data_IF_132738836159
#
_entry.id   IF_132738836159
#
_cell.length_a   1.000
_cell.length_b   1.000
_cell.length_c   1.000
_cell.angle_alpha   90.00
_cell.angle_beta   90.00
_cell.angle_gamma   90.00
#
_symmetry.space_group_name_H-M   'P 1'
#
loop_
_entity.id
_entity.type
_entity.pdbx_description
1 polymer ?
#
# COMPACT_ATOMS: atom_id res chain seq x y z
N UNK A 1 11.21 -4.54 -10.70
CA UNK A 1 11.58 -6.15 -10.87
C UNK A 1 12.71 -6.66 -10.83
N UNK A 2 13.61 -5.57 -11.95
CA UNK A 2 14.85 -6.04 -11.97
C UNK A 2 15.90 -6.09 -10.85
N UNK A 3 15.62 -5.28 -9.75
CA UNK A 3 16.20 -5.08 -8.40
C UNK A 3 15.72 -5.76 -7.34
N UNK A 4 14.49 -6.82 -7.83
CA UNK A 4 13.62 -7.45 -6.35
C UNK A 4 15.01 -8.42 -6.18
N UNK A 5 15.61 -8.90 -6.10
CA UNK A 5 16.75 -9.98 -6.00
C UNK A 5 17.43 -8.91 -4.02
N UNK A 6 17.83 -7.94 -4.74
CA UNK A 6 18.86 -7.15 -3.33
C UNK A 6 17.01 -6.82 -2.42
N UNK A 7 16.07 -6.84 -2.91
CA UNK A 7 14.79 -6.35 -1.89
C UNK A 7 14.96 -8.12 -0.77
N UNK A 8 14.29 -9.09 -2.04
CA UNK A 8 14.61 -10.77 -1.54
C UNK A 8 15.32 -10.98 -0.19
N UNK A 9 16.41 -10.78 -0.64
CA UNK A 9 17.92 -10.94 0.29
C UNK A 9 18.01 -10.02 1.48
N UNK A 10 17.31 -8.67 1.66
CA UNK A 10 16.86 -8.23 2.65
C UNK A 10 16.02 -9.04 3.50
N UNK A 11 14.71 -9.76 2.91
CA UNK A 11 13.61 -9.83 3.90
C UNK A 11 14.20 -11.73 4.02
N UNK A 12 15.08 -12.48 3.34
CA UNK A 12 15.60 -13.77 3.81
C UNK A 12 16.71 -13.47 5.09
N UNK A 13 17.17 -12.25 5.26
CA UNK A 13 18.04 -12.26 6.66
C UNK A 13 16.95 -11.91 7.86
N UNK A 14 15.95 -11.49 7.31
CA UNK A 14 15.26 -11.06 8.78
C UNK A 14 13.80 -11.84 8.73
N UNK A 15 13.58 -13.11 9.80
CA UNK A 15 12.06 -13.96 9.74
C UNK A 15 11.09 -12.87 9.51
N UNK A 16 11.07 -11.80 10.40
CA UNK A 16 9.83 -11.05 10.20
C UNK A 16 9.97 -10.13 9.24
N UNK A 17 10.37 -10.40 8.69
CA UNK A 17 10.63 -9.08 7.13
C UNK A 17 10.30 -9.96 6.18
N UNK A 18 8.90 -9.42 5.66
CA UNK A 18 8.80 -10.50 3.93
C UNK A 18 8.66 -8.86 3.04
N UNK A 19 8.44 -9.21 1.77
CA UNK A 19 8.77 -8.22 0.56
C UNK A 19 7.34 -8.13 -0.41
N UNK A 20 7.36 -7.58 -0.96
CA UNK A 20 6.57 -7.15 -2.41
C UNK A 20 7.48 -6.83 -3.75
N UNK A 21 7.18 -7.35 -4.78
CA UNK A 21 7.68 -7.33 -6.03
C UNK A 21 6.74 -6.71 -7.36
N UNK A 22 7.75 -5.40 -7.61
CA UNK A 22 6.70 -4.71 -8.53
C UNK A 22 7.73 -3.66 -8.78
N UNK A 23 7.45 -2.42 -10.01
CA UNK A 23 7.56 -1.73 -10.44
C UNK A 23 6.79 -0.05 -10.31
N UNK A 24 7.80 0.72 -9.40
CA UNK A 24 7.42 1.64 -9.08
C UNK A 24 7.09 2.39 -10.51
N UNK A 25 5.60 3.56 -10.17
CA UNK A 25 5.16 4.53 -11.52
C UNK A 25 6.27 5.33 -12.15
N UNK A 26 6.85 5.78 -10.98
CA UNK A 26 8.10 6.74 -11.29
C UNK A 26 9.77 5.92 -13.03
N UNK A 27 9.40 4.45 -12.23
CA UNK A 27 10.50 3.82 -13.23
C UNK A 27 9.72 2.97 -14.18
N UNK A 28 8.27 3.42 -14.76
CA UNK A 28 7.58 2.27 -15.24
C UNK A 28 7.91 2.35 -16.86
N UNK A 29 8.33 3.06 -17.56
CA UNK A 29 8.94 2.89 -19.01
C UNK A 29 10.53 2.44 -19.05
N UNK A 30 11.17 2.13 -17.19
CA UNK A 30 12.25 1.35 -17.68
C UNK A 30 12.18 -0.27 -17.67
N UNK A 31 10.49 -0.58 -17.33
CA UNK A 31 10.60 -2.31 -17.72
C UNK A 31 8.87 -2.60 -17.98
N UNK A 32 8.69 -2.08 -19.15
CA UNK A 32 7.52 -1.91 -20.12
C UNK A 32 8.23 -3.60 -20.78
N UNK A 33 8.62 -3.87 -20.83
CA UNK A 33 9.22 -5.26 -21.10
C UNK A 33 8.72 -6.81 -19.96
N UNK A 34 8.71 -6.30 -18.61
CA UNK A 34 8.35 -7.03 -17.40
C UNK A 34 6.96 -7.57 -17.88
N UNK A 35 6.71 -8.82 -17.99
CA UNK A 35 5.31 -9.20 -18.00
C UNK A 35 4.52 -9.71 -16.69
N UNK A 36 3.26 -9.97 -16.57
CA UNK A 36 2.61 -10.40 -15.29
C UNK A 36 3.09 -11.69 -14.98
N UNK A 37 3.73 -12.79 -15.92
CA UNK A 37 3.74 -14.18 -15.43
C UNK A 37 5.74 -13.76 -15.11
N UNK A 38 6.32 -12.98 -15.34
CA UNK A 38 7.54 -12.69 -14.56
C UNK A 38 7.52 -12.00 -13.19
N UNK A 39 6.35 -11.40 -12.98
CA UNK A 39 6.00 -10.69 -11.42
C UNK A 39 5.32 -12.32 -10.81
N UNK A 40 4.38 -13.05 -11.36
CA UNK A 40 3.74 -14.25 -10.87
C UNK A 40 4.91 -14.99 -10.50
N UNK A 41 6.07 -15.66 -11.22
CA UNK A 41 7.36 -15.89 -11.06
C UNK A 41 7.99 -15.70 -9.77
N UNK A 42 8.32 -14.44 -9.52
CA UNK A 42 8.90 -14.04 -8.40
C UNK A 42 7.60 -14.30 -7.09
N UNK A 43 6.69 -14.27 -7.21
CA UNK A 43 5.53 -14.56 -5.57
C UNK A 43 5.64 -15.77 -5.58
N UNK A 44 6.68 -16.82 -6.24
CA UNK A 44 6.60 -18.28 -5.78
C UNK A 44 7.59 -18.28 -4.27
N UNK A 45 8.37 -17.35 -4.08
CA UNK A 45 9.15 -17.56 -2.88
C UNK A 45 8.28 -16.87 -1.76
N UNK A 46 8.51 -17.86 -0.65
CA UNK A 46 7.40 -17.20 0.17
C UNK A 46 7.67 -16.05 1.05
N UNK A 47 8.53 -15.13 1.15
CA UNK A 47 8.68 -13.97 1.40
C UNK A 47 8.46 -13.07 0.71
N UNK A 48 7.67 -13.65 -0.57
CA UNK A 48 7.35 -12.71 -1.24
C UNK A 48 5.53 -12.60 -0.95
N UNK A 49 5.00 -11.66 -0.64
CA UNK A 49 3.59 -11.83 -0.07
C UNK A 49 2.68 -10.82 -0.90
N UNK A 50 2.88 -9.83 -1.79
CA UNK A 50 2.33 -8.83 -2.27
C UNK A 50 3.04 -8.54 -3.48
N UNK A 51 2.49 -7.68 -4.04
CA UNK A 51 2.61 -7.41 -5.82
C UNK A 51 2.74 -5.86 -5.48
N UNK A 52 3.82 -5.08 -6.23
CA UNK A 52 3.79 -3.50 -5.90
C UNK A 52 5.19 -3.63 -5.67
N UNK A 53 5.25 -1.79 -5.34
CA UNK A 53 4.19 -0.86 -5.62
C UNK A 53 4.60 -0.63 -7.23
N UNK A 54 2.98 -0.28 -7.32
CA UNK A 54 2.84 -0.10 -8.54
C UNK A 54 1.49 1.08 -8.56
N UNK A 55 0.89 1.83 -9.82
CA UNK A 55 0.48 2.53 -9.88
C UNK A 55 0.73 3.79 -10.79
N UNK A 56 0.24 4.95 -10.12
CA UNK A 56 0.02 6.55 -11.07
C UNK A 56 0.58 7.57 -10.16
N UNK A 57 1.67 8.21 -10.55
CA UNK A 57 2.06 9.14 -10.28
C UNK A 57 2.20 10.13 -10.79
N UNK A 58 1.08 11.55 -11.09
CA UNK A 58 1.12 12.26 -11.96
C UNK A 58 1.97 14.22 -10.98
N UNK A 59 2.02 14.12 -10.09
CA UNK A 59 2.74 14.90 -9.33
C UNK A 59 4.26 15.01 -9.90
N UNK A 60 5.20 14.35 -9.98
CA UNK A 60 6.10 13.81 -10.12
C UNK A 60 6.64 14.02 -11.75
N UNK A 61 5.49 13.11 -12.04
CA UNK A 61 5.48 12.65 -13.88
C UNK A 61 6.93 12.12 -14.25
N UNK A 62 7.82 11.13 -13.63
CA UNK A 62 8.80 10.75 -13.78
C UNK A 62 8.89 9.36 -15.24
N UNK A 63 7.91 9.22 -15.63
CA UNK A 63 7.37 8.13 -16.65
C UNK A 63 6.25 8.83 -17.38
N UNK A 64 6.26 8.13 -18.72
CA UNK A 64 5.04 8.39 -19.29
C UNK A 64 3.51 7.72 -18.80
N UNK A 65 2.69 8.47 -18.50
CA UNK A 65 1.59 8.04 -18.47
C UNK A 65 0.73 7.07 -18.82
N UNK A 66 1.25 6.38 -20.29
CA UNK A 66 0.72 5.55 -20.49
C UNK A 66 1.69 4.73 -20.30
N UNK A 67 2.84 4.67 -20.14
CA UNK A 67 3.78 3.67 -19.72
C UNK A 67 3.60 3.38 -18.21
N UNK A 68 3.13 4.59 -17.21
CA UNK A 68 2.55 4.19 -16.09
C UNK A 68 1.49 3.39 -15.93
N UNK A 69 0.16 3.57 -16.73
CA UNK A 69 -1.40 2.77 -16.96
C UNK A 69 -0.95 1.63 -17.25
N UNK A 70 -0.02 1.06 -18.35
CA UNK A 70 0.85 -0.01 -19.21
C UNK A 70 0.98 -1.36 -17.40
N UNK A 71 1.96 -0.68 -16.84
CA UNK A 71 2.93 -0.89 -15.65
C UNK A 71 1.67 -1.33 -14.88
N UNK A 72 0.79 -0.46 -14.41
CA UNK A 72 -0.12 -0.75 -13.33
C UNK A 72 -1.10 -1.85 -13.23
N UNK A 73 -1.61 -1.76 -15.07
CA UNK A 73 -2.23 -2.80 -15.58
C UNK A 73 -1.75 -4.45 -15.26
N UNK A 74 -0.40 -4.31 -16.02
CA UNK A 74 0.29 -5.59 -15.61
C UNK A 74 0.35 -6.03 -14.82
N UNK A 75 0.53 -5.28 -13.39
CA UNK A 75 0.51 -6.21 -11.79
C UNK A 75 -0.69 -6.23 -11.77
N UNK A 76 -1.77 -5.20 -11.96
CA UNK A 76 -3.28 -6.20 -11.83
C UNK A 76 -2.98 -7.73 -12.73
N UNK A 77 -2.69 -7.57 -13.38
CA UNK A 77 -2.87 -8.77 -14.17
C UNK A 77 -2.53 -9.99 -13.60
N UNK A 78 -1.21 -9.49 -12.63
CA UNK A 78 -0.28 -10.80 -11.97
C UNK A 78 -1.09 -11.05 -10.74
N UNK A 79 -2.21 -10.09 -10.45
CA UNK A 79 -2.98 -9.77 -8.79
C UNK A 79 -3.72 -10.82 -9.19
N UNK A 80 -4.56 -10.43 -10.45
CA UNK A 80 -5.47 -11.67 -10.85
C UNK A 80 -5.36 -13.09 -10.66
N UNK A 81 -4.12 -13.10 -10.82
CA UNK A 81 -3.71 -14.58 -11.08
C UNK A 81 -3.47 -15.05 -9.96
N UNK A 82 -2.71 -14.20 -8.88
CA UNK A 82 -2.19 -14.77 -7.57
C UNK A 82 -3.00 -15.03 -6.61
N UNK A 83 -4.04 -13.87 -6.44
CA UNK A 83 -4.86 -13.36 -5.51
C UNK A 83 -3.89 -12.64 -4.34
N UNK A 84 -2.38 -12.38 -4.65
CA UNK A 84 -1.83 -11.62 -3.75
C UNK A 84 -2.68 -10.52 -3.72
N UNK A 85 -2.00 -9.79 -2.71
CA UNK A 85 -1.94 -7.87 -2.49
C UNK A 85 -1.67 -7.07 -3.17
N UNK A 86 -2.12 -6.65 -4.35
CA UNK A 86 -1.03 -5.29 -5.28
C UNK A 86 -1.84 -3.99 -3.88
N UNK A 87 -0.35 -3.55 -4.06
CA UNK A 87 0.36 -1.97 -2.80
C UNK A 87 0.28 -1.11 -4.12
N UNK A 88 -0.56 -0.42 -4.00
CA UNK A 88 -1.45 0.70 -4.97
C UNK A 88 -0.50 2.26 -4.97
N UNK A 89 0.53 2.72 -5.59
CA UNK A 89 0.73 4.09 -5.53
C UNK A 89 -0.22 4.83 -6.13
N UNK A 90 -0.70 6.07 -5.75
CA UNK A 90 -1.51 6.82 -6.39
C UNK A 90 -1.39 8.28 -5.58
N UNK A 91 -0.56 9.41 -6.96
CA UNK A 91 -0.37 10.79 -6.55
C UNK A 91 -0.89 11.84 -7.96
N UNK A 92 -2.04 12.74 -7.04
CA UNK A 92 -2.18 13.77 -8.16
C UNK A 92 -3.36 12.56 -9.76
N UNK A 93 -3.63 11.34 -9.04
CA UNK A 93 -3.85 10.34 -10.35
C UNK A 93 -5.10 10.19 -10.25
N UNK A 94 -6.03 10.76 -9.06
CA UNK A 94 -6.99 10.09 -8.60
C UNK A 94 -8.34 9.43 -9.23
N UNK A 95 -8.74 9.93 -10.52
CA UNK A 95 -10.12 9.67 -11.35
C UNK A 95 -9.39 8.52 -12.03
N UNK A 96 -8.02 8.20 -12.82
CA UNK A 96 -7.51 7.45 -13.67
C UNK A 96 -6.90 6.39 -12.40
N UNK A 97 -6.58 6.28 -11.67
CA UNK A 97 -6.64 5.36 -10.68
C UNK A 97 -7.86 4.61 -10.14
N UNK A 98 -9.36 5.27 -9.77
CA UNK A 98 -10.49 4.65 -9.63
C UNK A 98 -10.64 3.97 -10.96
N UNK A 99 -10.55 4.81 -11.93
CA UNK A 99 -11.25 4.36 -13.09
C UNK A 99 -10.46 3.22 -13.77
N UNK A 100 -9.26 2.80 -13.58
CA UNK A 100 -8.38 1.71 -13.82
C UNK A 100 -8.95 0.16 -13.03
N UNK A 101 -9.05 0.61 -11.70
CA UNK A 101 -9.40 0.17 -10.31
C UNK A 101 -11.06 -0.67 -10.91
N UNK A 102 -12.05 0.09 -11.21
CA UNK A 102 -13.04 -0.48 -11.34
C UNK A 102 -13.79 -1.04 -12.52
N UNK A 103 -12.75 -0.34 -13.75
CA UNK A 103 -12.54 -1.17 -14.79
C UNK A 103 -12.09 -3.07 -14.67
N UNK A 104 -10.50 -3.11 -14.05
CA UNK A 104 -10.04 -4.28 -13.92
C UNK A 104 -11.03 -5.16 -12.53
N UNK A 105 -11.25 -4.78 -11.68
CA UNK A 105 -12.05 -5.18 -10.24
C UNK A 105 -13.68 -5.72 -11.08
N UNK A 106 -14.06 -5.45 -11.91
CA UNK A 106 -15.10 -5.15 -13.11
C UNK A 106 -15.36 -6.67 -13.60
N UNK A 107 -14.21 -7.11 -14.20
CA UNK A 107 -13.35 -8.35 -14.76
C UNK A 107 -12.92 -9.47 -13.41
N UNK A 108 -12.48 -9.24 -12.28
CA UNK A 108 -12.40 -10.15 -11.08
C UNK A 108 -11.88 -9.34 -10.38
N UNK A 109 -12.30 -9.86 -8.73
CA UNK A 109 -11.91 -9.20 -7.52
C UNK A 109 -10.38 -9.55 -7.37
N UNK A 110 -9.56 -8.94 -6.90
CA UNK A 110 -8.18 -9.04 -5.96
C UNK A 110 -7.99 -8.23 -5.07
N UNK A 111 -7.25 -8.71 -4.06
CA UNK A 111 -7.00 -7.72 -2.97
C UNK A 111 -5.97 -6.74 -2.91
N UNK A 112 -6.75 -5.58 -2.50
CA UNK A 112 -5.44 -4.51 -2.83
C UNK A 112 -5.16 -3.07 -1.95
N UNK A 113 -4.32 -2.41 -1.61
CA UNK A 113 -4.12 -1.21 -0.23
C UNK A 113 -3.95 0.05 -1.56
N UNK A 114 -4.66 1.04 -1.69
CA UNK A 114 -4.25 2.02 -1.65
C UNK A 114 -2.96 2.76 -0.31
N UNK A 115 -1.41 2.61 -0.81
CA UNK A 115 -0.79 2.85 0.10
C UNK A 115 -0.12 4.05 0.51
N UNK A 116 0.15 4.89 1.36
CA UNK A 116 0.68 6.05 1.42
C UNK A 116 -0.91 7.27 1.31
N UNK A 117 -1.78 6.65 1.97
CA UNK A 117 -3.13 7.63 0.71
C UNK A 117 -3.43 9.17 1.49
N UNK A 118 -2.67 9.93 0.38
CA UNK A 118 -2.64 11.02 0.15
C UNK A 118 -3.81 11.45 -0.96
N UNK A 119 -4.78 10.27 -1.59
CA UNK A 119 -6.44 10.94 -2.37
C UNK A 119 -6.82 11.92 -1.62
N UNK A 120 -8.25 12.01 -2.46
CA UNK A 120 -9.46 12.79 -2.03
C UNK A 120 -10.72 11.75 -1.58
N UNK A 121 -11.11 12.48 -0.84
CA UNK A 121 -12.32 11.17 -0.45
C UNK A 121 -13.04 10.25 -1.24
N UNK A 122 -13.58 11.39 -2.59
CA UNK A 122 -14.27 10.24 -3.38
C UNK A 122 -13.54 9.20 -3.80
N UNK A 123 -11.97 8.79 -4.06
CA UNK A 123 -11.26 8.21 -4.39
C UNK A 123 -11.55 7.03 -3.62
N UNK A 124 -10.89 7.23 -1.98
CA UNK A 124 -11.36 6.64 -0.89
C UNK A 124 -12.78 5.73 -0.49
N UNK A 125 -13.85 6.60 -1.30
CA UNK A 125 -14.56 6.19 -1.25
C UNK A 125 -15.12 4.96 -2.19
N UNK A 126 -15.05 5.25 -3.56
CA UNK A 126 -14.78 4.29 -4.89
C UNK A 126 -13.65 2.49 -4.19
N UNK A 127 -12.66 2.98 -4.03
CA UNK A 127 -11.88 1.99 -3.65
C UNK A 127 -12.16 0.65 -2.91
N UNK A 128 -13.37 1.71 -1.34
CA UNK A 128 -13.19 0.97 -0.35
C UNK A 128 -14.49 0.18 -1.31
N UNK A 129 -15.68 0.64 -2.03
CA UNK A 129 -16.68 -0.13 -2.93
C UNK A 129 -16.59 -1.14 -3.30
N UNK A 130 -15.26 -1.13 -3.67
CA UNK A 130 -14.40 -1.96 -4.39
C UNK A 130 -13.46 -3.67 -3.49
N UNK A 131 -13.94 -2.84 -2.16
CA UNK A 131 -13.19 -3.79 -1.36
C UNK A 131 -11.54 -3.41 -0.81
N UNK A 132 -11.35 -2.35 -1.57
CA UNK A 132 -9.65 -2.04 -1.34
C UNK A 132 -9.47 -1.58 0.34
N UNK A 133 -8.48 -1.64 0.81
CA UNK A 133 -7.83 -0.67 2.17
C UNK A 133 -7.19 0.66 1.95
N UNK A 134 -6.86 1.12 2.64
CA UNK A 134 -6.44 2.16 2.57
C UNK A 134 -5.57 2.62 3.46
N UNK A 135 -4.38 2.96 3.33
CA UNK A 135 -2.62 2.80 4.10
C UNK A 135 -2.67 4.32 4.69
N UNK A 136 -2.42 4.70 5.84
CA UNK A 136 -2.14 6.12 6.35
C UNK A 136 -0.46 6.00 7.38
N UNK A 137 -0.11 6.86 6.46
CA UNK A 137 1.21 7.07 6.93
C UNK A 137 1.17 8.38 8.13
N UNK A 138 2.61 8.40 8.51
CA UNK A 138 2.50 9.56 9.15
C UNK A 138 2.27 11.01 9.01
N UNK A 139 2.08 10.75 7.59
CA UNK A 139 0.94 12.34 6.89
C UNK A 139 0.11 12.86 7.64
N UNK A 140 -0.37 11.67 8.52
CA UNK A 140 -2.06 11.76 9.03
C UNK A 140 -1.68 13.20 10.03
N UNK A 141 -0.93 12.81 11.02
CA UNK A 141 -0.26 13.31 12.06
C UNK A 141 0.29 15.27 11.57
N UNK A 142 -0.01 15.74 10.24
CA UNK A 142 1.00 17.07 9.89
C UNK A 142 -0.45 17.65 10.18
N UNK A 143 0.00 19.34 10.63
CA UNK A 143 -1.23 20.33 10.77
C UNK A 143 -2.20 20.60 9.71
N UNK A 144 -1.67 20.17 8.06
CA UNK A 144 -2.60 20.46 7.11
C UNK A 144 -3.39 19.37 6.50
N UNK A 145 -3.13 17.97 7.16
CA UNK A 145 -3.47 16.55 7.07
C UNK A 145 -5.50 16.42 7.21
N UNK A 146 -5.87 18.03 7.54
CA UNK A 146 -7.51 17.70 8.30
C UNK A 146 -8.38 16.65 7.00
N UNK A 147 -8.26 16.94 5.80
CA UNK A 147 -8.95 15.96 4.93
C UNK A 147 -8.84 14.90 5.36
N UNK A 148 -7.44 14.61 5.19
CA UNK A 148 -7.03 12.56 5.58
C UNK A 148 -7.63 12.55 6.74
N UNK A 149 -7.68 13.35 7.94
CA UNK A 149 -8.20 12.87 8.86
C UNK A 149 -10.00 12.59 9.21
N UNK A 150 -10.45 13.38 8.12
CA UNK A 150 -11.69 13.65 8.02
C UNK A 150 -12.02 11.96 7.06
N UNK A 151 -11.46 11.50 6.33
CA UNK A 151 -11.31 10.12 5.52
C UNK A 151 -11.18 9.49 6.37
N UNK A 152 -9.95 9.25 7.37
CA UNK A 152 -9.71 8.72 8.08
C UNK A 152 -11.08 7.85 9.02
N UNK A 153 -11.66 8.88 9.50
CA UNK A 153 -12.54 8.55 10.76
C UNK A 153 -13.93 8.16 9.73
N UNK A 154 -14.22 8.37 8.99
CA UNK A 154 -15.31 8.15 7.74
C UNK A 154 -15.17 6.49 7.57
N UNK A 155 -13.82 6.45 7.24
CA UNK A 155 -13.76 4.75 6.74
C UNK A 155 -14.44 3.49 7.37
N UNK A 156 -14.96 2.28 7.14
CA UNK A 156 -15.17 0.99 7.78
C UNK A 156 -13.84 0.77 8.92
N UNK A 157 -14.14 0.03 9.33
CA UNK A 157 -13.42 0.04 10.74
C UNK A 157 -12.40 -1.32 9.92
N UNK A 158 -13.04 -2.08 9.29
CA UNK A 158 -11.87 -3.49 8.06
C UNK A 158 -11.55 -3.03 6.68
N UNK A 159 -11.40 -1.48 6.68
CA UNK A 159 -11.07 -1.24 5.22
C UNK A 159 -9.72 -0.10 5.86
N UNK A 160 -8.92 -0.26 6.96
CA UNK A 160 -7.57 0.63 6.50
C UNK A 160 -6.61 0.21 7.31
N UNK A 161 -5.01 0.34 7.24
CA UNK A 161 -3.84 0.25 7.39
C UNK A 161 -3.00 1.63 8.12
N UNK A 162 -2.40 0.87 9.04
CA UNK A 162 -1.60 1.85 9.90
C UNK A 162 -0.18 1.34 9.02
N UNK A 163 0.91 2.31 8.20
CA UNK A 163 1.91 2.51 7.66
C UNK A 163 2.80 3.20 8.20
N UNK A 164 4.42 3.24 7.48
CA UNK A 164 5.26 4.04 7.83
C UNK A 164 5.38 4.87 6.87
N UNK A 165 5.75 3.94 5.29
CA UNK A 165 6.81 4.69 4.47
C UNK A 165 8.30 5.02 5.08
N UNK A 166 8.62 4.56 5.72
CA UNK A 166 10.50 4.69 5.95
C UNK A 166 11.13 4.17 5.00
N UNK A 167 12.11 5.50 4.91
CA UNK A 167 12.51 6.26 5.89
C UNK A 167 12.12 7.90 5.58
N UNK A 168 10.87 7.97 5.15
CA UNK A 168 10.53 9.29 4.44
C UNK A 168 9.17 9.51 5.76
N UNK A 169 8.05 10.72 5.77
CA UNK A 169 7.22 11.21 6.48
C UNK A 169 7.52 10.81 7.68
N UNK A 170 8.23 11.00 8.60
CA UNK A 170 8.21 10.73 9.74
C UNK A 170 6.88 11.84 10.56
N UNK A 171 6.01 10.94 11.15
CA UNK A 171 5.01 11.15 12.19
C UNK A 171 5.58 12.66 13.07
N UNK A 172 5.13 12.69 13.77
CA UNK A 172 5.13 13.74 15.06
C UNK A 172 5.05 13.16 16.04
N UNK A 173 6.07 13.62 16.54
CA UNK A 173 6.58 14.61 16.66
C UNK A 173 7.98 14.20 16.04
N UNK A 174 8.12 13.32 15.68
CA UNK A 174 10.22 13.40 14.78
C UNK A 174 9.58 13.65 13.58
N UNK A 175 8.85 14.71 13.07
CA UNK A 175 8.59 15.47 11.73
C UNK A 175 10.30 16.23 11.46
N UNK A 176 10.69 15.60 10.29
CA UNK A 176 11.52 16.05 10.03
C UNK A 176 13.49 15.20 10.60
N UNK A 177 12.89 14.55 11.17
CA UNK A 177 14.42 13.57 11.65
C UNK A 177 13.92 11.96 10.06
N UNK A 178 14.77 11.40 10.10
CA UNK A 178 14.39 9.89 9.17
C UNK A 178 13.57 9.09 10.00
N UNK A 179 12.53 8.83 9.18
CA UNK A 179 11.11 7.66 9.71
C UNK A 179 12.03 6.28 9.88
N UNK A 180 11.35 5.51 10.91
CA UNK A 180 11.54 4.27 11.12
C UNK A 180 10.30 3.27 11.17
N UNK A 181 10.24 1.96 11.07
CA UNK A 181 8.64 1.12 11.47
C UNK A 181 8.42 1.54 12.85
N UNK A 182 9.28 2.01 14.07
CA UNK A 182 8.81 1.71 14.99
C UNK A 182 7.73 3.12 15.29
N UNK A 183 8.23 4.15 14.63
CA UNK A 183 7.10 4.79 14.77
C UNK A 183 5.42 5.38 14.47
N UNK A 184 5.67 3.48 13.50
CA UNK A 184 3.87 3.49 13.22
C UNK A 184 3.03 3.75 14.63
N UNK A 185 3.34 3.53 15.53
CA UNK A 185 2.85 4.22 16.77
C UNK A 185 2.36 5.09 16.80
N UNK A 186 3.07 6.55 15.88
CA UNK A 186 2.08 7.49 16.18
C UNK A 186 1.57 7.71 15.44
N UNK A 187 1.22 6.90 14.19
CA UNK A 187 -0.01 6.84 13.29
C UNK A 187 -0.62 6.46 13.61
N UNK A 188 -1.22 5.19 14.57
CA UNK A 188 -1.85 4.55 15.37
C UNK A 188 -2.60 5.24 16.54
N UNK A 189 -2.03 6.41 17.32
CA UNK A 189 -2.53 7.28 18.05
C UNK A 189 -3.36 7.90 17.45
N UNK A 190 -2.94 8.65 16.20
CA UNK A 190 -3.77 9.89 15.72
C UNK A 190 -4.83 8.98 15.07
N UNK A 191 -4.93 7.60 14.45
CA UNK A 191 -5.94 7.23 13.91
C UNK A 191 -7.17 7.23 15.45
N UNK A 192 -6.47 6.81 16.81
CA UNK A 192 -7.25 6.33 17.63
C UNK A 192 -7.97 7.81 18.18
N UNK A 193 -6.85 8.74 18.48
CA UNK A 193 -8.09 10.45 18.30
C UNK A 193 -9.03 10.55 17.41
N UNK A 194 -8.54 10.25 16.11
CA UNK A 194 -9.87 10.72 14.96
C UNK A 194 -10.57 9.92 15.17
N UNK A 195 -10.86 8.77 15.45
CA UNK A 195 -11.90 7.87 15.43
C UNK A 195 -12.48 8.28 16.52
N UNK A 196 -11.97 8.49 18.27
CA UNK A 196 -12.72 8.39 19.01
C UNK A 196 -12.65 7.43 19.58
N UNK A 197 -11.41 6.42 19.72
CA UNK A 197 -11.48 5.05 20.23
C UNK A 197 -10.46 4.88 21.02
N UNK A 198 -10.17 3.77 21.38
CA UNK A 198 -8.36 3.33 22.60
C UNK A 198 -7.47 3.57 21.27
N UNK A 199 -6.43 3.31 21.71
CA UNK A 199 -5.24 2.86 20.52
C UNK A 199 -5.12 1.58 20.28
N UNK A 200 -5.53 0.50 21.67
CA UNK A 200 -5.44 -0.98 21.81
C UNK A 200 -6.31 -1.14 20.61
N UNK A 201 -7.63 -0.56 20.52
CA UNK A 201 -8.78 -0.63 19.39
C UNK A 201 -8.14 -0.66 17.78
N UNK A 202 -7.66 0.59 18.05
CA UNK A 202 -6.64 0.73 16.02
C UNK A 202 -5.67 -0.39 16.39
N UNK A 203 -4.41 -0.56 17.14
CA UNK A 203 -3.53 -1.45 16.95
C UNK A 203 -4.14 -2.93 17.00
N UNK A 204 -5.24 -3.45 17.32
CA UNK A 204 -5.74 -5.02 17.16
C UNK A 204 -6.62 -4.55 15.88
N UNK A 205 -7.49 -3.35 15.70
CA UNK A 205 -8.09 -3.63 14.36
C UNK A 205 -7.43 -3.58 12.89
N UNK A 206 -6.03 -2.75 13.05
CA UNK A 206 -5.48 -2.51 11.88
C UNK A 206 -4.46 -3.81 11.69
N UNK A 207 -4.14 -4.37 12.79
CA UNK A 207 -3.26 -6.24 12.33
C UNK A 207 -4.55 -6.82 12.47
N UNK A 208 -5.46 -6.89 12.51
CA UNK A 208 -6.53 -8.35 12.12
C UNK A 208 -6.66 -7.97 10.62
N UNK A 209 -6.72 -6.61 10.06
CA UNK A 209 -6.81 -6.02 8.38
C UNK A 209 -5.91 -6.15 7.81
N UNK A 210 -4.59 -6.27 8.58
CA UNK A 210 -3.37 -6.44 7.83
C UNK A 210 -3.16 -7.97 7.48
N UNK A 211 -3.64 -9.05 8.44
CA UNK A 211 -3.45 -10.36 8.16
C UNK A 211 -4.34 -10.82 7.32
N UNK A 212 -5.77 -10.03 7.28
CA UNK A 212 -6.65 -10.56 6.39
C UNK A 212 -6.28 -10.23 5.10
N UNK A 213 -5.62 -9.04 4.81
CA UNK A 213 -4.97 -8.64 3.49
C UNK A 213 -3.82 -9.29 3.07
N UNK A 214 -2.85 -9.61 4.34
CA UNK A 214 -1.52 -10.37 3.51
C UNK A 214 -1.74 -11.51 3.80
N UNK A 215 -2.43 -12.61 3.64
CA UNK A 215 -3.37 -13.65 4.03
C UNK A 215 -1.82 -14.54 3.85
N UNK A 216 -0.92 -14.43 2.81
CA UNK A 216 0.51 -15.25 3.28
C UNK A 216 1.30 -15.00 4.24
N UNK A 217 1.39 -14.31 4.87
CA UNK A 217 2.06 -13.69 6.09
C UNK A 217 1.42 -14.65 7.09
N UNK A 218 2.39 -15.15 7.94
CA UNK A 218 1.92 -16.50 9.04
C UNK A 218 2.21 -15.45 10.16
N UNK A 219 0.75 -15.53 11.17
CA UNK A 219 0.72 -14.98 12.31
C UNK A 219 1.41 -14.86 13.16
N UNK A 220 2.09 -16.30 13.73
CA UNK A 220 3.64 -16.70 14.47
C UNK A 220 4.38 -15.86 14.28
N UNK A 221 5.05 -15.41 12.88
CA UNK A 221 6.00 -14.62 12.72
C UNK A 221 5.99 -12.95 13.47
N UNK A 222 4.61 -12.26 13.36
CA UNK A 222 4.10 -10.85 13.60
C UNK A 222 4.26 -11.12 15.51
N UNK A 223 4.56 -11.77 16.13
CA UNK A 223 4.09 -11.80 17.72
C UNK A 223 5.84 -12.03 18.39
N UNK A 224 6.84 -12.24 17.47
CA UNK A 224 7.61 -12.38 18.00
C UNK A 224 9.20 -11.33 18.08
N UNK A 225 8.18 -9.91 17.55
CA UNK A 225 9.31 -9.28 17.71
C UNK A 225 9.33 -7.99 18.34
#
# INVERSE_FOLDING_TARGET
VRRHAQVLAVAERFPAVTCSVGTHPHHAHEELDITAGDLIACTNHPKVVALGEAGLDYHYDNSPRDAQEQGFRTHIAAAHATQLPLVIHTRDADEDCARILEDEMGKGAFPAVLHCYTGGAELARRAVALGCYIGFTGIVTFKNSAGLRAIAAALPADRFLVETDAPYLAPLPYRGKRNEPSYVVEVAKMLAEVRGVSFEDIARQTTENFFKLFAKVPRAAAVAA
#
